data_IF_310136341579
#
_entry.id   IF_310136341579
#
_cell.length_a   1.000
_cell.length_b   1.000
_cell.length_c   1.000
_cell.angle_alpha   90.00
_cell.angle_beta   90.00
_cell.angle_gamma   90.00
#
_symmetry.space_group_name_H-M   'P 1'
#
loop_
_entity.id
_entity.type
_entity.pdbx_description
1 polymer ?
#
# COMPACT_ATOMS: atom_id res chain seq x y z
N UNK A 1 -8.95 -2.51 9.25
CA UNK A 1 -8.90 -3.02 10.10
C UNK A 1 -8.70 -4.82 9.58
N UNK A 2 -7.08 -5.59 10.38
CA UNK A 2 -6.74 -6.86 10.06
C UNK A 2 -8.39 -7.92 9.94
N UNK A 3 -9.46 -7.34 10.96
CA UNK A 3 -10.38 -8.19 10.94
C UNK A 3 -11.37 -7.52 9.31
N UNK A 4 -11.51 -6.76 9.05
CA UNK A 4 -11.79 -5.99 7.83
C UNK A 4 -11.86 -7.01 6.58
N UNK A 5 -10.20 -7.25 6.47
CA UNK A 5 -9.50 -7.93 5.78
C UNK A 5 -9.88 -9.40 5.19
N UNK A 6 -9.82 -10.15 6.41
CA UNK A 6 -10.34 -11.24 7.08
C UNK A 6 -12.01 -11.63 6.77
N UNK A 7 -12.67 -10.34 6.87
CA UNK A 7 -14.29 -10.61 6.10
C UNK A 7 -14.63 -10.69 4.86
N UNK A 8 -13.49 -9.63 3.93
CA UNK A 8 -13.54 -9.43 2.54
C UNK A 8 -13.19 -10.52 1.87
N UNK A 9 -11.57 -11.24 2.13
CA UNK A 9 -11.24 -11.95 1.91
C UNK A 9 -10.57 -13.21 2.35
N UNK A 10 -11.09 -13.70 3.31
CA UNK A 10 -10.33 -14.78 4.87
C UNK A 10 -10.95 -15.97 3.48
N UNK A 11 -11.65 -16.06 2.69
CA UNK A 11 -12.14 -17.61 1.39
C UNK A 11 -11.39 -17.63 0.27
N UNK A 12 -10.67 -16.28 -0.03
CA UNK A 12 -9.95 -16.18 -1.32
C UNK A 12 -7.89 -16.34 -0.86
N UNK A 13 -7.82 -16.08 0.20
CA UNK A 13 -6.36 -16.31 0.86
C UNK A 13 -6.03 -17.78 1.61
N UNK A 14 -4.94 -18.13 1.26
CA UNK A 14 -4.64 -19.00 1.79
C UNK A 14 -4.40 -18.51 4.04
N UNK A 15 -3.90 -17.25 4.03
CA UNK A 15 -3.41 -16.79 5.31
C UNK A 15 -3.86 -15.27 5.16
N UNK A 16 -3.89 -14.70 6.59
CA UNK A 16 -4.44 -13.09 6.74
C UNK A 16 -3.49 -13.06 8.05
N UNK A 17 -2.63 -12.20 8.01
CA UNK A 17 -1.88 -11.86 9.55
C UNK A 17 -2.10 -10.70 10.39
N UNK A 18 -2.82 -11.22 11.26
CA UNK A 18 -3.21 -9.63 12.46
C UNK A 18 -2.03 -9.22 12.68
N UNK A 19 -1.75 -7.91 12.12
CA UNK A 19 -0.25 -7.03 12.48
C UNK A 19 -0.78 -5.67 13.44
N UNK A 20 -1.77 -5.46 13.73
CA UNK A 20 -2.68 -4.06 14.37
C UNK A 20 -3.14 -3.38 13.15
N UNK A 21 -3.85 -2.25 13.94
CA UNK A 21 -4.09 -0.99 12.53
C UNK A 21 -2.81 -0.69 12.21
N UNK A 22 -2.93 -0.51 10.74
CA UNK A 22 -1.74 -0.14 9.81
C UNK A 22 -2.50 1.50 9.49
N UNK A 23 -1.75 2.06 8.96
CA UNK A 23 -1.58 3.34 7.77
C UNK A 23 -2.48 2.88 6.71
N UNK A 24 -3.23 3.60 6.15
CA UNK A 24 -4.41 3.44 4.72
C UNK A 24 -3.88 4.14 3.73
N UNK A 25 -2.93 5.29 3.96
CA UNK A 25 -2.07 6.26 2.81
C UNK A 25 -1.71 5.35 2.02
N UNK A 26 -1.57 4.99 0.71
CA UNK A 26 -0.41 4.78 0.51
C UNK A 26 0.86 5.05 -0.33
N UNK A 27 1.68 4.21 -1.12
CA UNK A 27 3.21 4.85 -1.10
C UNK A 27 3.42 6.25 -2.06
N UNK A 28 4.47 6.33 -2.10
CA UNK A 28 4.44 7.50 -3.09
C UNK A 28 4.98 6.46 -3.87
N UNK A 29 4.56 6.86 -5.39
CA UNK A 29 4.86 5.71 -6.49
C UNK A 29 5.93 7.17 -7.58
N UNK A 30 7.14 6.90 -7.84
CA UNK A 30 8.03 7.17 -8.88
C UNK A 30 8.89 6.57 -10.00
N UNK A 31 8.48 6.83 -11.05
CA UNK A 31 8.78 5.93 -12.37
C UNK A 31 10.24 6.60 -12.62
N UNK A 32 11.19 5.86 -12.66
CA UNK A 32 12.68 5.79 -12.71
C UNK A 32 12.79 4.88 -14.42
N UNK A 33 12.08 4.81 -14.87
CA UNK A 33 12.02 4.33 -16.17
C UNK A 33 12.76 5.24 -17.36
N UNK A 34 12.50 6.37 -17.06
CA UNK A 34 13.23 7.75 -18.02
C UNK A 34 14.63 8.23 -17.69
N UNK A 35 14.62 9.05 -18.44
CA UNK A 35 15.76 10.11 -17.93
C UNK A 35 16.14 10.66 -16.89
N UNK A 36 14.69 10.89 -16.84
CA UNK A 36 14.31 11.48 -15.08
C UNK A 36 12.98 11.29 -14.20
N UNK A 37 13.43 11.24 -12.96
CA UNK A 37 12.30 10.76 -12.30
C UNK A 37 11.00 11.37 -12.37
N UNK A 38 10.30 10.51 -12.37
CA UNK A 38 8.48 11.28 -13.07
C UNK A 38 7.66 10.88 -11.82
N UNK A 39 7.18 11.59 -10.72
CA UNK A 39 5.82 11.22 -10.03
C UNK A 39 4.81 10.55 -10.78
N UNK A 40 4.38 9.70 -10.34
CA UNK A 40 3.18 8.98 -11.02
C UNK A 40 2.07 9.33 -9.80
N UNK A 41 2.57 9.23 -8.87
CA UNK A 41 1.61 9.06 -7.30
C UNK A 41 2.11 10.04 -6.42
N UNK A 42 1.50 10.25 -5.57
CA UNK A 42 1.92 11.06 -3.91
C UNK A 42 0.91 10.42 -3.29
N UNK A 43 1.81 10.25 -2.22
CA UNK A 43 1.62 8.97 -1.30
C UNK A 43 2.53 9.13 0.39
N UNK A 44 2.48 8.29 1.15
CA UNK A 44 2.86 8.84 2.45
C UNK A 44 4.34 9.12 2.24
N UNK A 45 5.18 8.99 1.43
CA UNK A 45 6.51 9.47 1.27
C UNK A 45 6.82 10.43 0.98
N UNK A 46 6.86 11.70 1.34
CA UNK A 46 7.19 13.36 1.35
C UNK A 46 8.31 12.79 0.42
N UNK A 47 8.30 14.26 -0.30
CA UNK A 47 9.36 14.83 -1.58
C UNK A 47 10.07 16.56 -0.85
N UNK A 48 11.05 16.06 -0.72
CA UNK A 48 12.08 17.23 0.24
C UNK A 48 12.75 18.55 -1.08
#
# INVERSE_FOLDING_TARGET
>A
DPQDIYDDFGKQVDIVIDGGIGGNVPSTIIDCTGDEPLLLREGAGELA
#
